data_IF_704124402421
#
_entry.id   IF_704124402421
#
_cell.length_a   1.000
_cell.length_b   1.000
_cell.length_c   1.000
_cell.angle_alpha   90.00
_cell.angle_beta   90.00
_cell.angle_gamma   90.00
#
_symmetry.space_group_name_H-M   'P 1'
#
loop_
_entity.id
_entity.type
_entity.pdbx_description
1 polymer ?
#
# COMPACT_ATOMS: atom_id res chain seq x y z
N UNK A 1 39.81 5.83 11.95
CA UNK A 1 38.48 5.22 11.99
C UNK A 1 37.75 5.33 10.69
N UNK A 2 37.83 4.55 9.57
CA UNK A 2 36.53 4.69 8.84
C UNK A 2 35.29 3.44 8.79
N UNK A 3 34.35 4.11 9.88
CA UNK A 3 33.23 2.94 10.15
C UNK A 3 32.45 2.69 8.76
N UNK A 4 32.65 1.61 8.19
CA UNK A 4 32.14 0.99 7.13
C UNK A 4 30.76 0.83 7.79
N UNK A 5 29.79 1.17 7.35
CA UNK A 5 28.71 0.65 7.80
C UNK A 5 28.12 -0.55 7.02
N UNK A 6 28.21 -1.75 7.96
CA UNK A 6 27.51 -2.99 6.46
C UNK A 6 26.23 -2.88 6.80
N UNK A 7 25.18 -2.51 5.86
CA UNK A 7 24.25 -2.33 4.90
C UNK A 7 23.83 -4.32 4.89
N UNK A 8 23.27 -4.88 5.74
CA UNK A 8 23.19 -6.24 5.32
C UNK A 8 22.31 -6.41 3.64
N UNK A 9 22.97 -6.87 2.96
CA UNK A 9 22.38 -7.09 1.05
C UNK A 9 21.45 -8.34 1.88
N UNK A 10 20.00 -8.00 2.26
CA UNK A 10 18.94 -9.41 2.45
C UNK A 10 18.73 -9.75 0.93
N UNK A 11 19.22 -9.67 -0.07
CA UNK A 11 18.87 -10.40 -1.11
C UNK A 11 20.55 -11.36 -2.16
N UNK A 12 21.41 -11.84 -1.16
CA UNK A 12 22.58 -12.51 -2.08
C UNK A 12 22.90 -13.44 -3.20
N UNK A 13 21.55 -13.62 -3.39
CA UNK A 13 21.28 -14.08 -4.80
C UNK A 13 20.58 -14.34 -5.88
N UNK A 14 19.76 -13.07 -5.32
CA UNK A 14 18.80 -12.86 -6.60
C UNK A 14 19.77 -11.20 -6.77
N UNK A 15 19.38 -11.49 -8.24
CA UNK A 15 19.60 -9.92 -9.08
C UNK A 15 18.56 -9.47 -10.09
N UNK A 16 18.20 -8.13 -9.34
CA UNK A 16 16.94 -7.47 -9.97
C UNK A 16 17.60 -6.85 -11.31
N UNK A 17 16.73 -7.15 -12.74
CA UNK A 17 16.50 -6.42 -13.70
C UNK A 17 16.86 -5.19 -13.90
N UNK A 18 17.56 -4.53 -14.86
CA UNK A 18 17.29 -3.09 -15.32
C UNK A 18 15.92 -2.44 -15.21
N UNK A 19 14.76 -2.93 -15.86
CA UNK A 19 13.28 -2.93 -15.50
C UNK A 19 13.12 -3.14 -13.98
N UNK A 20 13.27 -3.91 -13.12
CA UNK A 20 13.10 -4.36 -12.11
C UNK A 20 13.32 -2.50 -11.30
N UNK A 21 15.14 -2.57 -12.06
CA UNK A 21 15.41 -1.22 -10.44
C UNK A 21 14.74 0.01 -11.11
N UNK A 22 14.21 0.15 -12.44
CA UNK A 22 13.74 1.23 -12.58
C UNK A 22 12.44 1.63 -11.96
N UNK A 23 11.44 0.51 -12.13
CA UNK A 23 10.14 0.48 -11.13
C UNK A 23 10.61 0.67 -9.94
N UNK A 24 11.40 -0.11 -9.17
CA UNK A 24 11.89 0.25 -8.05
C UNK A 24 12.23 1.73 -7.59
N UNK A 25 12.48 2.58 -8.45
CA UNK A 25 12.60 4.03 -8.10
C UNK A 25 11.85 4.33 -8.51
N UNK A 26 10.47 4.47 -9.00
CA UNK A 26 8.88 5.05 -9.78
C UNK A 26 8.43 4.93 -8.63
N UNK A 27 8.54 3.61 -7.87
CA UNK A 27 7.47 3.56 -6.60
C UNK A 27 7.87 4.02 -5.40
N UNK A 28 9.19 4.22 -5.18
CA UNK A 28 9.74 4.91 -4.40
C UNK A 28 8.99 6.63 -4.43
N UNK A 29 9.76 7.28 -5.80
CA UNK A 29 9.10 8.48 -5.77
C UNK A 29 7.41 8.60 -6.16
N UNK A 30 6.45 7.72 -6.17
CA UNK A 30 5.26 7.76 -6.28
C UNK A 30 4.50 8.24 -4.94
N UNK A 31 4.89 7.39 -3.63
CA UNK A 31 4.74 8.30 -2.54
C UNK A 31 3.11 7.87 -2.04
N UNK A 32 2.34 7.62 -3.07
CA UNK A 32 0.73 7.53 -2.18
C UNK A 32 -0.07 6.52 -3.54
N UNK A 33 -0.44 5.41 -2.71
CA UNK A 33 -1.49 4.66 -3.65
C UNK A 33 -3.23 4.75 -2.62
N UNK A 34 -3.79 3.79 -3.64
CA UNK A 34 -4.90 3.56 -3.20
C UNK A 34 -5.26 2.17 -2.92
N UNK A 35 -5.47 1.45 -1.92
CA UNK A 35 -6.17 -0.24 -1.92
C UNK A 35 -7.01 -0.44 -2.25
N UNK A 36 -7.72 -1.07 -2.31
CA UNK A 36 -9.08 -1.22 -2.72
C UNK A 36 -9.53 -3.50 -2.31
N UNK A 37 -9.97 -3.21 -1.22
CA UNK A 37 -10.62 -4.54 -0.44
C UNK A 37 -11.99 -4.46 -1.07
N UNK A 38 -11.98 -5.57 -2.11
CA UNK A 38 -13.51 -5.51 -2.89
C UNK A 38 -13.43 -7.11 -3.72
N UNK A 39 -15.02 -7.89 -2.86
CA UNK A 39 -14.91 -8.94 -3.73
C UNK A 39 -16.27 -9.38 -2.65
N UNK A 40 -17.17 -11.01 -2.48
CA UNK A 40 -18.13 -10.90 -2.23
C UNK A 40 -18.67 -11.13 -0.25
N UNK A 41 -17.93 -10.82 -0.10
CA UNK A 41 -17.40 -10.87 1.70
C UNK A 41 -18.32 -9.31 1.56
N UNK A 42 -18.22 -8.22 0.59
CA UNK A 42 -19.18 -7.25 0.86
C UNK A 42 -20.45 -6.94 1.24
N UNK A 43 -21.08 -8.18 0.71
CA UNK A 43 -22.65 -8.66 0.52
C UNK A 43 -23.03 -8.79 1.97
N UNK A 44 -21.92 -9.12 2.80
CA UNK A 44 -22.56 -9.34 4.13
C UNK A 44 -22.39 -8.26 4.75
N UNK A 45 -21.17 -7.25 4.32
CA UNK A 45 -21.00 -6.22 5.36
C UNK A 45 -20.52 -6.07 6.97
N UNK A 46 -19.20 -7.12 6.35
CA UNK A 46 -18.92 -7.48 8.20
C UNK A 46 -16.98 -7.70 7.84
N UNK A 47 -16.98 -7.19 7.26
CA UNK A 47 -15.42 -7.85 6.94
C UNK A 47 -14.76 -8.73 5.68
N UNK A 48 -13.73 -8.29 5.42
CA UNK A 48 -13.02 -9.99 4.34
C UNK A 48 -13.05 -10.69 4.89
N UNK A 49 -12.81 -10.73 6.71
CA UNK A 49 -12.55 -12.52 7.12
C UNK A 49 -13.58 -13.18 7.64
N UNK A 50 -14.77 -12.44 7.43
CA UNK A 50 -16.19 -13.18 8.29
C UNK A 50 -16.29 -14.60 7.80
N UNK A 51 -15.68 -15.06 6.91
CA UNK A 51 -15.77 -16.50 6.65
C UNK A 51 -14.91 -17.35 7.78
N UNK A 52 -14.09 -17.17 8.17
CA UNK A 52 -13.18 -17.67 9.54
C UNK A 52 -13.83 -17.13 11.11
N UNK A 53 -14.07 -15.60 11.16
CA UNK A 53 -14.28 -15.43 12.18
C UNK A 53 -15.88 -15.41 12.25
N UNK A 54 -16.58 -15.71 11.32
CA UNK A 54 -17.76 -16.19 11.47
C UNK A 54 -17.99 -17.67 10.51
N UNK A 55 -17.76 -18.78 11.25
CA UNK A 55 -17.13 -20.46 10.76
C UNK A 55 -18.22 -20.82 9.75
N UNK A 56 -18.58 -19.75 8.59
CA UNK A 56 -18.99 -20.06 6.82
C UNK A 56 -18.93 -20.92 6.59
N UNK A 57 -19.06 -22.28 5.78
CA UNK A 57 -18.82 -23.15 5.43
C UNK A 57 -18.76 -22.33 3.77
N UNK A 58 -17.89 -23.22 3.30
CA UNK A 58 -17.84 -23.23 1.85
C UNK A 58 -18.93 -23.21 0.67
N UNK A 59 -20.40 -24.14 1.68
CA UNK A 59 -21.58 -24.33 0.65
C UNK A 59 -22.14 -23.39 0.94
N UNK A 60 -22.00 -22.69 2.36
CA UNK A 60 -23.20 -21.63 2.65
C UNK A 60 -22.39 -20.39 2.34
N UNK A 61 -21.19 -20.13 2.22
CA UNK A 61 -20.41 -19.06 1.37
C UNK A 61 -20.82 -18.75 -0.16
N UNK A 62 -20.60 -20.33 -1.02
CA UNK A 62 -21.11 -19.95 -2.30
C UNK A 62 -22.28 -19.56 -2.51
N UNK A 63 -23.42 -19.37 -1.95
CA UNK A 63 -24.65 -18.63 -1.76
C UNK A 63 -24.37 -16.79 -2.45
N UNK A 64 -23.05 -16.47 -1.70
CA UNK A 64 -23.17 -15.22 -1.84
C UNK A 64 -23.15 -13.89 -3.17
N UNK A 65 -22.00 -14.95 -4.14
CA UNK A 65 -21.87 -14.27 -5.74
C UNK A 65 -23.51 -14.22 -6.15
N UNK A 66 -24.34 -15.04 -5.73
CA UNK A 66 -26.15 -14.93 -6.32
C UNK A 66 -26.55 -13.45 -6.16
N UNK A 67 -26.01 -12.32 -4.95
CA UNK A 67 -26.27 -11.32 -4.86
C UNK A 67 -25.44 -10.09 -5.00
N UNK A 68 -24.51 -10.59 -5.64
CA UNK A 68 -22.81 -9.78 -5.79
C UNK A 68 -23.64 -8.95 -6.97
N UNK A 69 -24.03 -8.27 -7.21
CA UNK A 69 -24.64 -7.74 -8.54
C UNK A 69 -24.06 -5.87 -8.47
N UNK A 70 -22.68 -5.38 -9.01
CA UNK A 70 -22.71 -4.22 -8.94
C UNK A 70 -22.56 -3.17 -10.05
N UNK A 71 -24.03 -2.98 -9.78
CA UNK A 71 -24.42 -1.95 -11.53
C UNK A 71 -24.08 -0.95 -11.06
N UNK A 72 -23.13 -0.16 -9.94
CA UNK A 72 -23.00 1.15 -10.00
C UNK A 72 -21.14 1.03 -10.00
N UNK A 73 -20.75 0.26 -10.10
CA UNK A 73 -19.43 -0.39 -10.07
C UNK A 73 -18.76 1.29 -11.46
N UNK A 74 -18.25 1.64 -11.35
CA UNK A 74 -17.42 2.78 -12.38
C UNK A 74 -16.11 3.07 -12.09
N UNK A 75 -15.13 2.11 -12.68
CA UNK A 75 -13.70 1.80 -13.05
C UNK A 75 -13.07 3.41 -13.53
N UNK A 76 -13.74 3.89 -14.24
CA UNK A 76 -13.49 5.30 -14.36
C UNK A 76 -13.58 6.04 -13.34
N UNK A 77 -14.49 6.45 -12.40
CA UNK A 77 -14.79 7.40 -11.40
C UNK A 77 -13.69 6.64 -10.20
N UNK A 78 -13.60 5.34 -10.17
CA UNK A 78 -12.55 5.37 -8.96
C UNK A 78 -10.94 5.28 -9.44
N UNK A 79 -10.64 5.48 -10.47
CA UNK A 79 -9.49 5.86 -11.09
C UNK A 79 -9.49 7.79 -10.87
N UNK A 80 -10.29 8.22 -11.26
CA UNK A 80 -10.09 9.59 -11.46
C UNK A 80 -10.45 10.20 -9.84
N UNK A 81 -11.07 9.65 -8.99
CA UNK A 81 -10.74 9.46 -7.52
C UNK A 81 -9.61 9.33 -7.00
N UNK A 82 -8.70 8.35 -7.46
CA UNK A 82 -7.51 7.84 -6.92
C UNK A 82 -6.68 9.14 -7.20
N UNK A 83 -6.64 9.42 -8.98
CA UNK A 83 -5.70 10.50 -9.24
C UNK A 83 -6.18 11.67 -8.45
N UNK A 84 -7.67 12.38 -8.04
CA UNK A 84 -7.82 13.95 -7.51
C UNK A 84 -6.95 13.98 -6.12
N UNK A 85 -7.34 12.74 -5.30
CA UNK A 85 -6.50 12.71 -4.04
C UNK A 85 -4.93 12.89 -4.30
N UNK A 86 -4.07 12.65 -5.60
CA UNK A 86 -3.10 12.61 -5.51
C UNK A 86 -2.27 11.06 -5.74
N UNK A 87 -2.90 10.39 -5.45
CA UNK A 87 -2.37 9.13 -5.94
C UNK A 87 -1.35 8.16 -7.06
N UNK A 88 -0.84 7.58 -6.99
CA UNK A 88 -0.20 7.85 -8.23
C UNK A 88 -0.54 6.00 -8.26
N UNK A 89 -1.10 5.34 -8.19
CA UNK A 89 -0.73 3.81 -8.01
C UNK A 89 -2.34 3.58 -7.42
N UNK A 90 -2.83 1.87 -7.75
CA UNK A 90 -3.98 1.42 -7.27
C UNK A 90 -3.52 -0.23 -6.62
N UNK A 91 -3.49 -0.98 -5.70
CA UNK A 91 -4.08 -2.33 -5.50
C UNK A 91 -4.81 -2.53 -5.56
N UNK A 92 -5.75 -3.82 -6.26
CA UNK A 92 -7.09 -4.04 -5.79
C UNK A 92 -6.95 -5.28 -5.61
N UNK A 93 -7.81 -6.17 -5.13
CA UNK A 93 -7.73 -7.64 -4.43
C UNK A 93 -8.40 -8.13 -5.73
N UNK A 94 -7.19 -8.89 -6.33
CA UNK A 94 -7.81 -9.57 -7.46
C UNK A 94 -8.29 -11.28 -7.03
N UNK A 95 -7.52 -11.59 -5.98
CA UNK A 95 -8.36 -12.79 -5.17
C UNK A 95 -7.81 -12.39 -3.59
N UNK A 96 -8.99 -12.78 -2.87
CA UNK A 96 -8.92 -12.35 -1.33
C UNK A 96 -8.85 -13.82 -0.63
N UNK A 97 -8.28 -13.79 0.55
CA UNK A 97 -8.40 -15.21 1.37
C UNK A 97 -9.70 -16.12 1.07
N UNK A 98 -10.90 -15.54 0.92
CA UNK A 98 -12.11 -16.30 0.06
C UNK A 98 -12.22 -17.22 -1.31
N UNK A 99 -10.49 -16.85 -1.64
CA UNK A 99 -10.68 -17.85 -3.00
C UNK A 99 -11.36 -17.12 -4.35
N UNK A 100 -12.17 -15.92 -3.81
CA UNK A 100 -13.07 -15.62 -4.87
C UNK A 100 -12.08 -14.60 -5.56
N UNK A 101 -12.29 -15.00 -6.98
CA UNK A 101 -11.46 -13.79 -8.05
C UNK A 101 -12.51 -13.08 -8.47
N UNK A 102 -11.97 -11.90 -8.59
CA UNK A 102 -12.42 -10.70 -9.26
C UNK A 102 -11.97 -10.45 -10.39
N UNK A 103 -11.67 -11.02 -11.19
CA UNK A 103 -11.53 -11.73 -12.84
C UNK A 103 -11.84 -12.76 -13.64
N UNK A 104 -11.89 -13.11 -14.97
CA UNK A 104 -12.50 -14.17 -15.50
C UNK A 104 -11.25 -14.84 -15.99
N UNK A 105 -10.70 -15.43 -14.69
CA UNK A 105 -10.09 -16.93 -14.48
C UNK A 105 -10.80 -18.13 -15.06
N UNK A 106 -10.00 -18.35 -16.30
CA UNK A 106 -10.31 -20.09 -16.61
C UNK A 106 -10.06 -21.30 -15.98
N UNK A 107 -9.58 -20.86 -14.81
CA UNK A 107 -8.93 -22.48 -14.29
C UNK A 107 -9.42 -22.70 -13.00
N UNK A 108 -10.85 -22.05 -12.81
CA UNK A 108 -11.79 -22.04 -11.48
C UNK A 108 -13.34 -21.55 -12.26
N UNK A 109 -14.20 -22.04 -12.11
CA UNK A 109 -15.66 -20.96 -11.87
C UNK A 109 -15.53 -19.91 -10.89
N UNK A 110 -15.15 -20.38 -9.50
CA UNK A 110 -15.45 -19.77 -8.73
C UNK A 110 -14.39 -17.83 -8.15
N UNK A 111 -15.75 -17.04 -9.84
CA UNK A 111 -15.28 -16.14 -10.20
C UNK A 111 -16.27 -15.59 -10.75
N UNK A 112 -16.07 -13.82 -10.64
CA UNK A 112 -16.87 -12.56 -10.58
C UNK A 112 -17.56 -12.91 -11.56
N UNK A 113 -17.36 -13.65 -12.89
CA UNK A 113 -17.58 -13.63 -13.88
C UNK A 113 -18.86 -14.95 -14.70
N UNK A 114 -18.12 -15.93 -13.85
CA UNK A 114 -18.82 -17.23 -14.09
C UNK A 114 -20.28 -17.21 -12.51
N UNK A 115 -20.50 -16.97 -11.65
CA UNK A 115 -20.85 -17.02 -10.42
C UNK A 115 -21.66 -16.14 -9.94
N UNK A 116 -21.51 -14.57 -10.67
CA UNK A 116 -22.09 -13.74 -10.00
C UNK A 116 -23.35 -13.06 -11.60
N UNK A 117 -24.52 -12.36 -11.21
CA UNK A 117 -25.47 -12.08 -12.36
C UNK A 117 -24.93 -10.60 -12.97
N UNK A 118 -23.35 -10.25 -12.22
CA UNK A 118 -22.79 -9.29 -12.88
C UNK A 118 -21.98 -9.49 -13.76
N UNK A 119 -21.40 -10.90 -14.23
CA UNK A 119 -21.15 -11.55 -15.40
C UNK A 119 -20.17 -10.72 -16.21
N UNK A 120 -19.18 -9.88 -15.31
CA UNK A 120 -18.43 -9.08 -15.90
C UNK A 120 -16.99 -8.97 -15.20
N UNK A 121 -16.19 -8.59 -15.75
CA UNK A 121 -14.48 -8.77 -15.71
C UNK A 121 -14.13 -7.44 -14.75
N UNK A 122 -13.74 -7.46 -13.64
CA UNK A 122 -13.76 -6.03 -12.64
C UNK A 122 -12.32 -5.61 -13.01
N UNK A 123 -11.42 -6.67 -12.75
CA UNK A 123 -10.14 -6.11 -12.91
C UNK A 123 -9.70 -5.83 -14.36
N UNK A 124 -10.03 -6.38 -15.38
CA UNK A 124 -9.69 -5.88 -16.94
C UNK A 124 -10.50 -4.25 -16.89
N UNK A 125 -11.61 -4.85 -16.58
CA UNK A 125 -12.24 -2.78 -16.65
C UNK A 125 -11.40 -2.00 -15.70
N UNK A 126 -10.97 -2.33 -14.74
CA UNK A 126 -10.02 -1.31 -13.65
C UNK A 126 -9.03 -1.23 -14.84
N UNK A 127 -8.35 -2.39 -14.99
CA UNK A 127 -7.39 -2.22 -15.86
C UNK A 127 -6.75 -1.30 -17.30
N UNK A 128 -7.94 -1.34 -17.75
CA UNK A 128 -8.36 0.13 -18.83
C UNK A 128 -8.75 0.99 -18.46
N UNK A 129 -8.67 1.35 -17.60
CA UNK A 129 -9.18 2.44 -16.96
C UNK A 129 -7.64 3.51 -16.36
N UNK A 130 -7.04 2.22 -15.75
CA UNK A 130 -5.80 2.28 -14.90
C UNK A 130 -4.60 3.25 -16.38
N UNK A 131 -4.56 2.47 -17.20
CA UNK A 131 -3.62 2.79 -18.27
C UNK A 131 -4.54 4.22 -19.14
N UNK A 132 -5.64 4.23 -19.35
CA UNK A 132 -5.95 5.08 -19.92
C UNK A 132 -5.71 6.76 -19.56
N UNK A 133 -6.15 6.30 -18.13
CA UNK A 133 -5.79 7.69 -16.99
C UNK A 133 -4.44 8.04 -16.64
N UNK A 134 -3.60 7.24 -17.02
CA UNK A 134 -2.07 7.19 -16.42
C UNK A 134 -1.92 6.86 -14.92
N UNK A 135 -2.98 5.73 -14.43
CA UNK A 135 -2.09 5.26 -12.55
C UNK A 135 -2.44 4.02 -13.27
N UNK A 136 -0.88 3.31 -12.26
CA UNK A 136 -0.85 2.39 -12.42
C UNK A 136 -1.07 1.24 -11.81
N UNK A 137 -1.27 0.00 -12.13
CA UNK A 137 -2.74 -0.82 -11.51
C UNK A 137 -1.65 -2.12 -10.71
N UNK A 138 -1.67 -2.36 -9.24
CA UNK A 138 -1.00 -3.46 -8.73
C UNK A 138 -2.31 -4.19 -8.70
N UNK A 139 -1.87 -5.80 -8.84
CA UNK A 139 -2.86 -6.63 -8.18
C UNK A 139 -2.62 -6.91 -6.82
N UNK A 140 -3.53 -7.34 -5.85
CA UNK A 140 -3.27 -7.82 -4.54
C UNK A 140 -3.60 -9.26 -5.07
N UNK A 141 -3.09 -10.32 -4.44
CA UNK A 141 -3.07 -11.81 -4.45
C UNK A 141 -3.16 -12.84 -3.40
N UNK A 142 -4.21 -13.33 -2.96
CA UNK A 142 -4.02 -13.68 -1.81
C UNK A 142 -3.35 -15.69 -2.20
N UNK A 143 -1.91 -15.92 -1.48
CA UNK A 143 -1.53 -16.82 -1.41
C UNK A 143 -2.52 -17.96 -0.54
N UNK A 144 -3.30 -17.40 0.47
CA UNK A 144 -3.87 -18.34 1.33
C UNK A 144 -5.37 -18.39 0.68
N UNK A 145 -5.80 -19.30 0.40
CA UNK A 145 -7.21 -19.82 -0.15
C UNK A 145 -7.60 -20.74 1.04
N UNK A 146 -9.10 -19.99 1.34
CA UNK A 146 -9.84 -20.90 2.16
C UNK A 146 -10.70 -21.45 1.32
N UNK A 147 -11.50 -21.60 0.40
CA UNK A 147 -12.12 -21.98 -0.80
C UNK A 147 -11.95 -23.79 -1.31
N UNK A 148 -10.06 -23.32 -1.65
CA UNK A 148 -9.46 -24.36 -2.73
C UNK A 148 -9.07 -25.75 -1.73
N UNK A 149 -9.85 -26.91 -1.85
CA UNK A 149 -9.31 -28.37 -1.49
C UNK A 149 -7.71 -28.38 -1.44
N UNK A 150 -7.08 -27.99 -2.44
CA UNK A 150 -5.68 -28.31 -2.56
C UNK A 150 -5.13 -27.19 -1.78
N UNK A 151 -5.20 -26.76 -0.88
CA UNK A 151 -4.92 -25.59 0.17
C UNK A 151 -4.22 -26.59 1.15
N UNK A 152 -3.90 -27.81 1.20
CA UNK A 152 -3.12 -29.04 2.31
C UNK A 152 -2.21 -28.94 2.08
N UNK A 153 -1.36 -29.34 3.28
CA UNK A 153 -2.32 -29.52 4.66
C UNK A 153 -2.92 -27.96 5.18
N UNK A 154 -4.10 -27.63 5.57
CA UNK A 154 -3.94 -26.57 6.52
C UNK A 154 -3.32 -26.08 7.01
N UNK A 155 -3.42 -24.27 6.45
CA UNK A 155 -2.41 -23.55 7.45
C UNK A 155 -2.83 -23.45 9.12
N UNK A 156 -3.12 -21.76 9.59
CA UNK A 156 -3.64 -21.58 10.74
C UNK A 156 -4.77 -21.39 11.09
N UNK A 157 -5.24 -21.31 10.00
CA UNK A 157 -6.90 -20.24 9.61
C UNK A 157 -8.07 -21.24 8.85
N UNK A 158 -8.75 -21.01 8.18
CA UNK A 158 -10.27 -21.50 7.55
C UNK A 158 -10.38 -23.19 7.99
N UNK A 159 -9.64 -23.29 9.30
CA UNK A 159 -10.05 -24.70 9.61
C UNK A 159 -12.27 -25.20 9.61
N UNK A 160 -12.48 -24.43 9.53
CA UNK A 160 -14.21 -24.63 9.71
C UNK A 160 -14.70 -23.73 8.51
N UNK A 161 -14.01 -24.21 7.39
CA UNK A 161 -14.87 -23.72 6.09
C UNK A 161 -15.22 -25.04 5.68
N UNK A 162 -15.48 -25.92 5.96
CA UNK A 162 -16.00 -26.99 5.47
C UNK A 162 -15.15 -27.75 4.27
N UNK A 163 -13.70 -27.42 4.35
CA UNK A 163 -12.85 -28.43 3.02
C UNK A 163 -12.79 -29.70 3.84
N UNK A 164 -12.12 -30.38 2.65
CA UNK A 164 -12.10 -31.48 3.17
C UNK A 164 -10.04 -32.26 3.88
N UNK A 165 -10.30 -33.23 4.47
CA UNK A 165 -8.74 -33.02 4.92
C UNK A 165 -8.05 -33.97 3.99
N UNK A 166 -8.14 -33.58 3.18
CA UNK A 166 -7.49 -33.91 1.95
C UNK A 166 -7.34 -33.05 0.82
N UNK A 167 -5.87 -32.77 0.25
CA UNK A 167 -5.35 -31.99 -0.62
C UNK A 167 -4.21 -32.01 -1.71
N UNK A 168 -3.81 -31.79 -2.51
CA UNK A 168 -2.69 -31.35 -3.25
C UNK A 168 -1.67 -30.34 -3.17
N UNK A 169 -1.31 -30.31 -2.46
CA UNK A 169 -0.05 -28.73 -2.50
C UNK A 169 0.38 -28.18 -3.77
N UNK A 170 1.05 -29.40 -4.06
CA UNK A 170 1.70 -28.42 -5.67
C UNK A 170 0.92 -28.35 -6.72
N UNK A 171 -0.63 -28.92 -6.47
CA UNK A 171 -1.83 -28.42 -7.13
C UNK A 171 -2.17 -27.31 -6.95
N UNK A 172 -2.15 -26.90 -6.10
CA UNK A 172 -2.85 -25.55 -5.42
C UNK A 172 -1.34 -24.42 -5.96
N UNK A 173 -0.25 -25.00 -5.54
CA UNK A 173 0.96 -24.03 -6.22
C UNK A 173 0.97 -23.55 -8.11
N UNK A 174 0.61 -25.05 -8.71
CA UNK A 174 0.51 -24.69 -10.02
C UNK A 174 -0.96 -23.76 -10.07
N UNK A 175 -1.90 -24.40 -9.66
CA UNK A 175 -3.13 -23.14 -9.63
C UNK A 175 -2.89 -21.75 -9.61
N UNK A 176 -2.23 -21.53 -8.15
CA UNK A 176 -1.71 -19.78 -8.75
C UNK A 176 -0.61 -19.75 -9.15
N UNK A 177 0.14 -19.88 -9.80
CA UNK A 177 0.87 -19.44 -10.71
C UNK A 177 0.35 -19.58 -12.15
N UNK A 178 -1.06 -20.17 -12.33
CA UNK A 178 -1.74 -20.18 -13.78
C UNK A 178 -2.67 -19.24 -13.41
N UNK A 179 -2.77 -18.53 -12.30
CA UNK A 179 -4.16 -17.29 -12.31
C UNK A 179 -3.39 -16.29 -12.25
N UNK A 180 -1.80 -16.17 -11.72
CA UNK A 180 -0.51 -15.12 -11.75
C UNK A 180 -0.21 -15.00 -13.48
N UNK A 181 -0.19 -16.13 -14.01
CA UNK A 181 -0.21 -16.06 -15.42
C UNK A 181 -1.55 -15.79 -16.66
N UNK A 182 -2.46 -15.85 -16.16
CA UNK A 182 -3.48 -14.93 -16.35
C UNK A 182 -3.56 -13.51 -16.07
N UNK A 183 -3.07 -13.02 -14.78
CA UNK A 183 -3.50 -11.87 -14.40
C UNK A 183 -2.08 -10.92 -15.54
N UNK A 184 -1.25 -11.65 -15.42
CA UNK A 184 0.08 -11.55 -15.66
C UNK A 184 0.07 -11.46 -17.78
N UNK A 185 -0.73 -11.79 -18.26
CA UNK A 185 -0.63 -11.64 -20.01
C UNK A 185 -2.16 -11.43 -19.71
N UNK A 186 -2.99 -11.32 -19.45
CA UNK A 186 -4.50 -10.71 -19.96
C UNK A 186 -4.54 -8.89 -19.76
N UNK A 187 -4.44 -8.26 -18.82
CA UNK A 187 -4.51 -6.78 -18.33
C UNK A 187 -3.76 -6.11 -18.55
N UNK A 188 -2.49 -6.18 -19.74
CA UNK A 188 -1.26 -5.54 -20.06
C UNK A 188 -0.69 -4.95 -19.06
N UNK A 189 0.43 -4.00 -19.31
CA UNK A 189 1.34 -3.65 -17.77
C UNK A 189 0.85 -3.87 -16.92
N UNK A 190 0.99 -4.29 -16.03
CA UNK A 190 0.72 -4.28 -14.17
C UNK A 190 1.88 -3.44 -13.82
N UNK A 191 1.67 -2.76 -12.58
CA UNK A 191 2.52 -2.37 -11.46
C UNK A 191 3.73 -3.31 -10.71
N UNK A 192 2.71 -4.00 -10.56
CA UNK A 192 2.94 -5.34 -9.43
C UNK A 192 2.34 -6.65 -8.75
N UNK A 193 2.52 -7.35 -7.92
CA UNK A 193 1.88 -8.24 -7.32
C UNK A 193 2.41 -7.82 -5.89
N UNK A 194 1.06 -7.68 -5.63
CA UNK A 194 0.69 -7.38 -4.23
C UNK A 194 0.38 -8.72 -3.03
N UNK A 195 1.19 -9.43 -2.46
CA UNK A 195 1.20 -11.12 -1.94
C UNK A 195 0.51 -10.72 -0.51
N UNK A 196 -0.30 -12.05 -0.16
CA UNK A 196 -0.56 -11.66 1.28
C UNK A 196 -1.00 -13.55 1.34
N UNK A 197 -1.36 -13.63 2.86
CA UNK A 197 -1.62 -15.07 3.38
C UNK A 197 -0.25 -16.23 3.30
N UNK A 198 0.59 -15.65 3.18
CA UNK A 198 2.00 -16.74 3.87
C UNK A 198 2.20 -16.77 4.77
N UNK A 199 1.59 -15.97 5.56
CA UNK A 199 2.02 -16.15 7.51
C UNK A 199 1.26 -16.94 7.88
N UNK A 200 -0.05 -17.74 7.17
CA UNK A 200 -1.03 -18.83 7.57
C UNK A 200 -0.11 -20.65 7.50
N UNK A 201 1.12 -20.32 6.58
CA UNK A 201 1.81 -21.62 6.28
C UNK A 201 3.32 -20.89 6.33
N UNK A 202 3.84 -20.50 7.73
CA UNK A 202 5.25 -19.77 7.27
C UNK A 202 6.59 -20.69 7.03
N UNK A 203 6.30 -22.15 7.64
CA UNK A 203 7.17 -22.89 7.48
C UNK A 203 7.08 -24.49 6.04
N UNK A 204 5.77 -23.47 4.94
CA UNK A 204 6.12 -24.64 3.99
C UNK A 204 6.71 -23.89 2.95
N UNK A 205 6.77 -24.65 2.59
CA UNK A 205 8.08 -24.58 0.95
C UNK A 205 6.56 -24.28 -0.38
N UNK A 206 6.63 -22.76 -0.51
CA UNK A 206 5.91 -22.00 -1.49
C UNK A 206 6.35 -21.84 -2.61
N UNK A 207 7.74 -22.54 -3.03
CA UNK A 207 8.47 -22.64 -4.39
C UNK A 207 8.52 -21.45 -4.95
N UNK A 208 8.76 -19.88 -3.92
CA UNK A 208 8.82 -18.50 -4.06
C UNK A 208 9.81 -18.42 -5.17
N UNK A 209 11.05 -19.19 -5.52
CA UNK A 209 11.96 -18.95 -6.57
C UNK A 209 11.11 -19.05 -7.76
N UNK A 210 10.12 -19.94 -7.85
CA UNK A 210 9.63 -20.72 -9.20
C UNK A 210 8.39 -19.67 -9.19
N UNK A 211 7.90 -19.26 -8.36
CA UNK A 211 6.75 -17.87 -8.91
C UNK A 211 7.15 -16.53 -8.71
N UNK A 212 7.93 -15.83 -8.37
CA UNK A 212 8.40 -14.71 -8.74
C UNK A 212 9.03 -15.01 -10.38
N UNK A 213 9.78 -15.93 -10.02
CA UNK A 213 10.63 -16.44 -11.75
C UNK A 213 9.82 -15.95 -12.52
N UNK A 214 8.15 -16.56 -12.73
CA UNK A 214 7.59 -16.73 -13.39
C UNK A 214 6.94 -15.26 -13.83
N UNK A 215 6.58 -14.45 -12.60
CA UNK A 215 6.44 -12.69 -12.46
C UNK A 215 7.07 -12.11 -13.28
N UNK A 216 8.57 -12.38 -13.11
CA UNK A 216 9.38 -11.65 -13.93
C UNK A 216 10.05 -12.01 -15.53
N UNK A 217 9.81 -13.08 -16.05
CA UNK A 217 9.97 -14.15 -17.43
C UNK A 217 8.10 -12.96 -17.68
N UNK A 218 7.20 -12.92 -17.53
CA UNK A 218 6.11 -12.40 -18.09
C UNK A 218 5.80 -10.97 -18.05
N UNK A 219 6.60 -10.33 -16.62
CA UNK A 219 6.79 -8.91 -16.83
C UNK A 219 7.54 -8.72 -16.03
N UNK A 220 9.29 -8.27 -17.07
CA UNK A 220 10.31 -7.75 -16.12
C UNK A 220 10.13 -6.81 -15.02
N UNK A 221 9.06 -6.03 -15.20
CA UNK A 221 9.20 -4.37 -14.51
C UNK A 221 8.51 -4.59 -13.66
N UNK A 222 7.67 -5.69 -13.39
CA UNK A 222 6.58 -5.80 -12.41
C UNK A 222 7.58 -6.15 -10.81
N UNK A 223 6.81 -5.48 -10.11
CA UNK A 223 7.29 -4.87 -8.38
C UNK A 223 6.59 -6.48 -7.94
N UNK A 224 7.32 -7.19 -7.04
CA UNK A 224 6.98 -7.89 -6.09
C UNK A 224 7.17 -7.30 -4.46
N UNK A 225 5.83 -7.76 -3.88
CA UNK A 225 5.67 -7.45 -2.38
C UNK A 225 5.17 -8.69 -1.66
N UNK A 226 5.34 -9.17 -0.74
CA UNK A 226 4.42 -10.15 0.36
C UNK A 226 4.44 -9.65 1.66
N UNK A 227 3.26 -9.62 2.46
CA UNK A 227 2.48 -9.19 3.37
C UNK A 227 2.91 -10.46 4.60
N UNK A 228 3.83 -10.90 4.50
CA UNK A 228 4.08 -12.13 5.43
C UNK A 228 5.14 -11.57 6.87
N UNK A 229 4.91 -10.19 7.16
CA UNK A 229 5.77 -9.44 8.18
C UNK A 229 6.77 -9.91 8.78
N UNK A 230 7.72 -10.53 7.90
CA UNK A 230 8.87 -10.24 7.89
C UNK A 230 9.76 -10.01 6.96
N UNK A 231 11.43 -9.79 6.99
CA UNK A 231 11.88 -8.89 6.52
C UNK A 231 12.25 -9.77 4.96
N UNK A 232 12.38 -9.21 3.82
CA UNK A 232 12.14 -9.41 2.28
C UNK A 232 12.60 -10.54 1.83
N UNK A 233 12.09 -11.44 1.38
CA UNK A 233 12.89 -12.75 0.50
C UNK A 233 13.49 -12.38 -0.60
N UNK A 234 14.50 -13.18 -1.21
CA UNK A 234 15.17 -12.63 -2.43
C UNK A 234 14.08 -12.58 -3.63
N UNK A 235 14.00 -12.08 -4.66
CA UNK A 235 13.33 -11.81 -5.38
C UNK A 235 11.39 -10.81 -5.01
N UNK A 236 11.90 -10.04 -3.50
CA UNK A 236 11.10 -9.00 -3.81
C UNK A 236 11.46 -7.62 -3.55
N UNK A 237 10.46 -6.57 -4.20
CA UNK A 237 11.07 -5.44 -4.88
C UNK A 237 10.54 -4.43 -4.17
N UNK A 238 9.99 -4.50 -3.09
CA UNK A 238 9.41 -3.76 -1.72
C UNK A 238 9.28 -4.45 -0.57
N UNK A 239 9.76 -3.70 0.74
CA UNK A 239 9.03 -4.33 1.71
C UNK A 239 7.37 -3.82 1.86
N UNK A 240 6.53 -4.16 2.87
CA UNK A 240 5.22 -3.73 3.25
C UNK A 240 5.25 -3.89 4.92
N UNK A 241 4.71 -2.84 5.61
CA UNK A 241 4.60 -2.77 6.99
C UNK A 241 3.01 -2.57 7.03
N UNK A 242 2.13 -3.24 7.83
CA UNK A 242 0.57 -3.32 7.73
C UNK A 242 0.70 -2.40 9.14
N UNK A 243 -0.79 -1.89 9.16
CA UNK A 243 -1.39 -0.48 10.13
C UNK A 243 0.02 -0.07 11.16
N UNK A 244 1.13 0.11 10.42
CA UNK A 244 2.22 0.85 10.94
C UNK A 244 3.10 1.30 9.84
N UNK A 245 3.93 2.22 10.49
CA UNK A 245 4.86 2.76 9.99
C UNK A 245 6.47 2.06 10.38
N UNK A 246 7.10 2.63 8.95
CA UNK A 246 8.56 1.05 9.07
C UNK A 246 9.37 1.31 10.66
N UNK A 247 9.41 0.71 11.03
CA UNK A 247 10.29 0.51 12.95
C UNK A 247 9.05 1.09 13.74
N UNK A 248 7.91 0.91 13.46
CA UNK A 248 6.68 1.30 14.91
C UNK A 248 7.15 0.00 15.44
N UNK A 249 6.82 -0.83 14.86
CA UNK A 249 6.30 -2.28 15.94
C UNK A 249 5.27 -1.84 16.98
N UNK A 250 4.11 -1.15 16.52
CA UNK A 250 3.02 -1.18 17.15
C UNK A 250 1.77 -2.24 17.21
N UNK A 251 1.92 -3.12 15.99
CA UNK A 251 0.80 -4.47 15.68
C UNK A 251 1.81 -5.51 16.17
N UNK A 252 0.94 -6.45 16.77
CA UNK A 252 1.28 -7.14 17.53
C UNK A 252 1.90 -8.79 15.71
N UNK A 253 1.53 -8.18 14.90
CA UNK A 253 1.99 -9.11 14.25
C UNK A 253 3.21 -8.32 13.63
N UNK A 254 4.10 -7.20 13.46
CA UNK A 254 5.28 -6.73 13.43
C UNK A 254 6.42 -7.10 14.35
N UNK A 255 5.93 -7.30 14.75
CA UNK A 255 7.12 -7.53 16.00
C UNK A 255 9.00 -8.20 15.78
N UNK A 256 8.66 -9.28 14.23
CA UNK A 256 10.01 -9.66 14.16
C UNK A 256 10.64 -9.26 13.01
N UNK A 257 9.74 -7.98 12.01
CA UNK A 257 9.87 -7.21 10.64
C UNK A 257 11.27 -6.45 10.73
N UNK A 258 12.18 -6.36 10.75
CA UNK A 258 13.31 -5.55 10.57
C UNK A 258 12.96 -4.53 9.38
N UNK A 259 13.83 -3.20 9.07
CA UNK A 259 13.53 -2.51 8.23
C UNK A 259 14.71 -2.29 7.25
N UNK A 260 14.36 -2.69 5.91
CA UNK A 260 15.64 -3.71 5.07
C UNK A 260 15.66 -2.19 3.75
N UNK A 261 16.27 -2.46 2.84
CA UNK A 261 17.42 -1.02 2.82
C UNK A 261 16.44 -1.21 1.20
N UNK A 262 15.15 -1.81 0.44
CA UNK A 262 14.47 -2.29 -0.10
C UNK A 262 13.02 -0.84 -0.47
N UNK A 263 12.78 -0.22 -1.44
CA UNK A 263 11.64 0.40 -1.40
C UNK A 263 10.57 0.01 0.08
N UNK A 264 10.01 1.19 0.50
CA UNK A 264 9.00 0.50 1.83
C UNK A 264 7.18 0.56 1.26
N UNK A 265 6.49 0.60 1.97
CA UNK A 265 4.95 0.77 1.48
C UNK A 265 4.52 0.15 3.04
N UNK A 266 3.73 1.62 3.45
CA UNK A 266 2.77 1.07 4.97
C UNK A 266 1.25 1.11 4.39
N UNK A 267 0.31 0.59 4.72
CA UNK A 267 -0.77 0.22 4.48
C UNK A 267 -1.64 0.29 5.38
N UNK A 268 -2.66 1.06 5.07
CA UNK A 268 -3.72 1.50 6.27
C UNK A 268 -4.92 1.65 6.03
N UNK A 269 -6.03 1.54 6.92
CA UNK A 269 -7.49 1.38 6.73
C UNK A 269 -8.13 2.95 7.17
N UNK A 270 -9.12 3.04 6.39
CA UNK A 270 -9.53 4.48 6.49
C UNK A 270 -10.88 4.61 7.50
N UNK A 271 -11.14 3.14 8.35
CA UNK A 271 -12.04 2.96 9.52
C UNK A 271 -11.34 1.89 10.26
N UNK A 272 -11.47 0.87 10.54
CA UNK A 272 -10.97 -0.57 10.94
C UNK A 272 -10.63 -1.45 10.24
N UNK A 273 -11.63 -1.35 9.24
CA UNK A 273 -11.96 -3.04 8.11
C UNK A 273 -10.94 -2.45 6.82
N UNK A 274 -10.71 -3.51 6.40
CA UNK A 274 -10.27 -3.67 5.12
C UNK A 274 -11.93 -3.42 3.88
N UNK A 275 -12.22 -4.59 4.41
CA UNK A 275 -13.39 -5.10 3.60
C UNK A 275 -14.38 -4.07 3.71
N UNK A 276 -15.85 -4.09 3.35
CA UNK A 276 -16.87 -2.85 3.59
C UNK A 276 -17.18 -3.73 4.89
N UNK A 277 -17.51 -2.57 5.73
CA UNK A 277 -18.06 -3.33 7.09
C UNK A 277 -19.53 -2.17 7.46
N UNK A 278 -20.78 -2.42 7.16
CA UNK A 278 -21.65 -1.24 7.21
C UNK A 278 -22.06 -0.56 8.79
N UNK A 279 -21.33 -1.02 9.94
CA UNK A 279 -21.38 -0.78 11.15
C UNK A 279 -20.26 -0.03 11.59
N UNK A 280 -18.83 -0.04 10.92
CA UNK A 280 -17.83 0.35 11.11
C UNK A 280 -17.59 2.40 10.83
N UNK A 281 -18.06 2.71 11.35
CA UNK A 281 -18.33 4.05 11.17
C UNK A 281 -16.96 5.25 12.13
N UNK A 282 -16.03 4.25 12.23
CA UNK A 282 -15.26 5.13 13.05
C UNK A 282 -13.94 5.15 12.15
N UNK A 283 -14.06 6.46 11.26
CA UNK A 283 -13.43 6.72 10.13
C UNK A 283 -12.17 7.92 10.83
N UNK A 284 -10.92 7.41 10.30
CA UNK A 284 -10.01 8.30 10.68
C UNK A 284 -9.72 10.08 9.78
N UNK A 285 -9.31 10.97 10.79
CA UNK A 285 -10.26 11.98 10.15
C UNK A 285 -9.34 12.79 8.82
N UNK A 286 -9.71 13.51 8.10
CA UNK A 286 -8.89 14.02 6.97
C UNK A 286 -7.40 14.46 7.71
N UNK A 287 -7.07 14.93 8.77
CA UNK A 287 -6.11 15.65 9.38
C UNK A 287 -5.00 14.23 9.68
N UNK A 288 -5.53 12.96 10.22
CA UNK A 288 -4.64 11.99 10.44
C UNK A 288 -4.09 11.36 9.19
N UNK A 289 -5.30 11.33 8.31
CA UNK A 289 -4.95 10.53 7.16
C UNK A 289 -3.56 11.45 6.48
N UNK A 290 -3.65 12.98 5.93
CA UNK A 290 -2.30 13.37 5.95
C UNK A 290 -1.12 13.51 6.61
N UNK A 291 -1.35 13.38 8.06
CA UNK A 291 -0.35 13.32 8.48
C UNK A 291 0.69 11.65 8.71
N UNK A 292 -0.47 11.01 8.28
CA UNK A 292 0.10 9.65 8.22
C UNK A 292 0.93 9.50 6.77
N UNK A 293 0.36 10.30 5.91
CA UNK A 293 0.91 10.21 4.28
C UNK A 293 2.34 10.79 4.70
N UNK A 294 2.39 12.28 5.33
CA UNK A 294 3.17 13.23 5.54
C UNK A 294 4.37 12.27 6.48
N UNK A 295 4.00 10.94 7.69
CA UNK A 295 4.56 10.49 8.27
C UNK A 295 5.63 9.43 7.94
N UNK A 296 4.63 8.46 7.15
CA UNK A 296 5.19 7.61 5.94
C UNK A 296 6.41 8.49 4.78
N UNK A 297 5.70 9.53 4.16
CA UNK A 297 7.12 10.15 3.11
C UNK A 297 8.31 10.59 3.81
N UNK A 298 8.34 10.96 5.19
CA UNK A 298 9.88 11.27 5.83
C UNK A 298 10.15 10.15 6.74
N UNK A 299 9.88 9.09 6.44
CA UNK A 299 10.43 7.29 6.87
C UNK A 299 11.00 6.56 5.73
N UNK A 300 11.24 7.31 4.42
CA UNK A 300 11.34 6.92 3.52
C UNK A 300 10.56 5.82 2.64
N UNK A 301 9.30 5.82 2.98
CA UNK A 301 7.79 4.47 2.52
C UNK A 301 6.19 5.63 1.88
N UNK A 302 5.95 4.19 1.20
CA UNK A 302 5.06 4.83 0.33
C UNK A 302 3.74 4.29 1.26
N UNK A 303 2.55 5.58 1.12
CA UNK A 303 1.42 5.20 1.83
C UNK A 303 -0.07 5.09 1.14
N UNK A 304 -0.20 3.40 1.36
CA UNK A 304 -1.34 2.63 0.80
C UNK A 304 -2.27 2.97 1.57
N UNK A 305 -3.71 3.54 1.20
CA UNK A 305 -4.63 4.09 2.03
C UNK A 305 -5.60 3.10 1.14
N UNK A 306 -6.69 2.39 2.04
CA UNK A 306 -7.73 1.52 1.87
C UNK A 306 -8.88 2.00 1.67
N UNK A 307 -9.96 1.47 0.83
CA UNK A 307 -11.21 1.31 0.30
C UNK A 307 -11.75 0.40 0.36
N UNK A 308 -12.65 0.26 1.50
CA UNK A 308 -13.34 -1.26 1.27
C UNK A 308 -15.03 -0.67 0.21
N UNK A 309 -15.52 -0.58 -0.93
CA UNK A 309 -16.46 -0.61 -1.74
C UNK A 309 -17.69 -1.41 -1.43
N UNK A 310 -19.01 -0.46 -1.59
CA UNK A 310 -20.29 -1.94 -1.43
C UNK A 310 -20.16 -2.67 -2.19
N UNK A 311 -21.36 -3.33 -2.01
CA UNK A 311 -22.04 -4.74 -2.70
C UNK A 311 -21.93 -4.10 -3.90
N UNK A 312 -22.41 -3.21 -4.23
CA UNK A 312 -23.43 -2.50 -5.32
C UNK A 312 -22.26 -1.46 -6.26
N UNK A 313 -20.76 -1.93 -5.96
CA UNK A 313 -19.69 -0.87 -6.26
C UNK A 313 -19.27 0.51 -5.90
N UNK A 314 -20.08 0.88 -5.19
CA UNK A 314 -20.05 2.61 -4.59
C UNK A 314 -18.72 2.45 -3.78
N UNK A 315 -17.76 3.35 -3.82
CA UNK A 315 -16.93 3.59 -3.19
C UNK A 315 -17.44 4.79 -1.54
N UNK A 316 -17.64 4.57 -0.71
CA UNK A 316 -18.71 4.88 0.33
C UNK A 316 -18.48 6.42 0.49
N UNK A 317 -19.83 7.33 0.73
CA UNK A 317 -19.30 9.20 0.57
C UNK A 317 -18.01 9.00 1.30
N UNK A 318 -18.09 9.09 2.20
CA UNK A 318 -17.29 9.44 3.71
C UNK A 318 -15.89 8.73 3.24
N UNK A 319 -15.25 7.96 2.27
CA UNK A 319 -14.30 7.89 2.05
C UNK A 319 -13.92 8.99 0.76
N UNK A 320 -14.86 8.74 -0.04
CA UNK A 320 -15.11 10.19 -1.22
C UNK A 320 -14.49 11.46 -0.91
N UNK A 321 -15.18 11.98 0.40
CA UNK A 321 -14.82 13.32 1.21
C UNK A 321 -13.59 12.99 1.57
N UNK A 322 -13.33 12.25 2.17
CA UNK A 322 -11.98 12.36 3.34
C UNK A 322 -11.07 12.15 1.68
N UNK A 323 -10.71 11.56 0.97
CA UNK A 323 -10.15 11.40 -0.59
C UNK A 323 -10.00 12.81 -1.80
N UNK A 324 -10.99 13.39 -1.10
CA UNK A 324 -11.54 15.07 -1.92
C UNK A 324 -10.30 16.30 -1.25
N UNK A 325 -10.48 15.76 -0.16
CA UNK A 325 -9.94 16.37 0.91
C UNK A 325 -8.38 16.57 1.43
N UNK A 326 -8.00 15.27 1.25
CA UNK A 326 -6.61 14.90 0.68
C UNK A 326 -6.06 15.64 -0.43
N UNK A 327 -7.05 14.99 -0.98
CA UNK A 327 -6.64 15.51 -2.72
C UNK A 327 -6.20 17.36 -2.79
N UNK A 328 -6.95 18.19 -1.67
CA UNK A 328 -6.62 19.36 -1.95
C UNK A 328 -5.66 19.79 -1.16
N UNK A 329 -5.03 19.39 -0.27
CA UNK A 329 -4.08 19.04 0.23
C UNK A 329 -2.91 18.89 -0.37
N UNK A 330 -2.68 17.50 -0.64
CA UNK A 330 -1.65 17.00 -1.96
C UNK A 330 -1.54 17.88 -2.97
N UNK A 331 -2.59 18.70 -3.71
CA UNK A 331 -2.39 19.53 -4.86
C UNK A 331 -1.38 20.66 -4.41
N UNK A 332 -1.21 21.23 -2.76
CA UNK A 332 -0.95 22.06 -2.53
C UNK A 332 0.72 22.03 -1.74
N UNK A 333 0.51 21.07 -1.33
CA UNK A 333 1.96 20.34 -0.52
C UNK A 333 2.16 19.08 -1.40
N UNK A 334 2.34 18.92 -2.38
CA UNK A 334 2.67 17.19 -3.30
C UNK A 334 3.89 17.53 -3.82
N UNK A 335 4.98 18.30 -3.75
CA UNK A 335 5.96 18.79 -3.97
C UNK A 335 6.95 18.39 -2.68
N UNK A 336 6.24 18.69 -1.50
CA UNK A 336 7.11 17.79 -0.10
C UNK A 336 7.04 16.71 0.03
N UNK A 337 5.94 16.04 -1.10
CA UNK A 337 6.18 14.62 -0.98
C UNK A 337 6.84 13.01 -2.00
N UNK A 338 6.19 14.12 -3.37
CA UNK A 338 5.89 13.16 -4.53
C UNK A 338 7.73 13.07 -4.99
N UNK A 339 8.38 12.33 -5.31
CA UNK A 339 9.61 12.18 -5.50
C UNK A 339 10.90 12.63 -4.75
N UNK A 340 10.80 12.47 -2.94
CA UNK A 340 11.17 12.72 -2.28
C UNK A 340 11.98 11.63 -1.40
N UNK A 341 12.85 11.75 -0.43
CA UNK A 341 13.38 10.44 0.41
C UNK A 341 13.11 11.10 1.71
N UNK A 342 13.28 10.08 2.84
CA UNK A 342 13.41 10.54 4.29
C UNK A 342 14.42 11.56 4.30
N UNK A 343 13.86 12.76 5.16
CA UNK A 343 14.94 13.94 5.05
C UNK A 343 15.72 13.74 6.31
N UNK A 344 17.02 14.78 6.20
CA UNK A 344 18.24 14.46 6.98
C UNK A 344 17.93 14.45 8.66
N UNK A 345 17.01 14.61 8.42
CA UNK A 345 16.17 15.08 10.91
C UNK A 345 15.56 13.75 10.72
N UNK A 346 16.44 13.38 12.22
CA UNK A 346 15.28 12.19 12.65
C UNK A 346 13.56 12.58 12.45
N UNK A 347 12.92 11.82 12.49
CA UNK A 347 11.43 11.77 12.74
C UNK A 347 11.49 11.98 13.91
N UNK A 348 10.33 12.65 14.90
CA UNK A 348 9.76 13.31 16.23
C UNK A 348 8.38 13.24 16.58
N UNK A 349 7.90 13.56 17.74
CA UNK A 349 6.71 14.24 17.63
C UNK A 349 6.68 15.49 17.06
N UNK A 350 7.39 16.49 17.14
CA UNK A 350 7.46 17.58 16.45
C UNK A 350 6.61 17.27 14.38
N UNK A 351 7.11 15.99 13.88
CA UNK A 351 6.88 16.03 12.83
C UNK A 351 8.10 15.36 11.97
N UNK A 352 8.09 15.41 11.08
CA UNK A 352 8.75 14.74 9.87
C UNK A 352 10.23 15.48 9.43
N UNK A 353 10.94 15.15 8.28
CA UNK A 353 11.13 16.05 7.29
C UNK A 353 11.29 14.93 6.23
N UNK A 354 11.05 15.37 4.79
CA UNK A 354 11.45 15.10 3.50
C UNK A 354 12.66 15.96 2.59
N UNK A 355 13.20 15.23 1.79
CA UNK A 355 14.37 16.04 0.96
C UNK A 355 14.12 15.62 -0.54
N UNK A 356 14.73 16.94 -1.47
CA UNK A 356 14.33 16.62 -2.82
C UNK A 356 15.57 17.16 -3.29
N UNK A 357 16.91 16.79 -3.65
CA UNK A 357 17.79 17.92 -4.40
C UNK A 357 18.54 18.34 -3.25
N UNK A 358 18.29 20.23 -3.35
CA UNK A 358 19.20 20.62 -1.92
C UNK A 358 17.76 21.42 -1.36
N UNK A 359 16.42 20.88 -1.67
CA UNK A 359 15.65 21.32 -0.70
C UNK A 359 15.09 19.86 0.61
N UNK A 360 15.27 20.74 1.69
CA UNK A 360 14.58 19.99 2.89
C UNK A 360 13.09 20.96 2.67
N UNK A 361 12.45 19.95 2.59
CA UNK A 361 10.90 19.91 3.45
C UNK A 361 10.66 19.65 5.28
N UNK A 362 10.65 20.47 5.69
CA UNK A 362 10.35 20.43 7.55
C UNK A 362 8.70 20.33 7.12
N UNK A 363 8.33 19.51 7.52
CA UNK A 363 6.93 19.04 8.15
C UNK A 363 6.59 19.02 9.74
N UNK A 364 6.08 20.55 9.94
CA UNK A 364 6.11 20.32 11.77
C UNK A 364 4.08 20.18 12.14
N UNK A 365 3.98 18.90 12.97
CA UNK A 365 3.28 18.84 12.42
C UNK A 365 2.40 18.57 14.15
N UNK A 366 3.04 18.25 14.90
CA UNK A 366 2.59 18.73 16.02
C UNK A 366 3.78 19.28 17.50
N UNK A 367 3.88 20.85 17.59
CA UNK A 367 4.65 21.51 18.02
C UNK A 367 3.68 23.27 18.08
N UNK A 368 3.87 23.11 19.77
CA UNK A 368 3.05 24.45 19.99
C UNK A 368 4.31 25.47 20.94
N UNK A 369 5.31 25.51 20.53
CA UNK A 369 6.21 26.39 20.83
C UNK A 369 7.00 27.33 19.88
N UNK A 370 7.26 28.50 19.88
CA UNK A 370 7.89 29.41 19.38
C UNK A 370 9.04 29.08 18.25
N UNK A 371 9.65 27.69 18.74
CA UNK A 371 11.09 27.57 17.87
C UNK A 371 11.27 26.42 18.11
N UNK A 372 12.04 25.19 16.68
CA UNK A 372 12.02 24.33 17.16
C UNK A 372 13.79 24.15 16.74
N UNK A 373 14.01 22.92 17.27
CA UNK A 373 15.74 23.18 16.82
C UNK A 373 16.07 21.55 15.78
N UNK A 374 16.51 22.02 15.06
CA UNK A 374 16.68 20.23 13.87
C UNK A 374 18.08 20.25 13.84
N UNK A 375 18.35 19.35 14.56
CA UNK A 375 19.78 18.80 14.43
C UNK A 375 20.07 17.85 12.91
N UNK A 376 21.22 17.83 12.99
CA UNK A 376 21.46 16.80 11.71
C UNK A 376 21.35 17.22 10.15
N UNK A 377 20.88 19.01 10.31
CA UNK A 377 21.01 19.46 9.16
C UNK A 377 22.60 19.91 8.18
N UNK A 378 22.81 18.89 6.64
CA UNK A 378 23.93 18.39 5.91
C UNK A 378 24.63 19.21 5.35
N UNK A 379 24.15 20.22 5.59
CA UNK A 379 25.01 21.77 4.67
C UNK A 379 23.54 23.26 5.22
N UNK A 380 24.60 24.18 5.00
CA UNK A 380 24.17 25.55 5.59
C UNK A 380 23.20 25.71 4.25
N UNK A 381 22.04 26.59 5.42
CA UNK A 381 20.52 27.12 5.11
C UNK A 381 20.91 28.39 4.12
N UNK A 382 20.49 28.82 3.17
CA UNK A 382 20.31 29.80 2.64
C UNK A 382 19.20 30.40 2.73
N UNK A 383 17.79 30.01 2.93
CA UNK A 383 16.94 30.20 3.15
C UNK A 383 15.82 28.80 3.77
N UNK A 384 14.92 29.56 4.36
CA UNK A 384 13.93 29.14 4.97
C UNK A 384 12.11 29.36 4.47
N UNK A 385 11.11 29.13 3.77
CA UNK A 385 10.01 29.88 4.10
C UNK A 385 9.04 28.57 3.82
N UNK A 386 7.56 29.58 3.94
CA UNK A 386 6.26 28.61 4.10
C UNK A 386 6.02 27.82 2.77
N UNK A 387 5.84 26.82 2.63
CA UNK A 387 5.25 26.29 1.72
C UNK A 387 4.25 26.52 0.76
N UNK A 388 3.08 27.47 2.22
CA UNK A 388 1.73 27.49 1.57
C UNK A 388 2.00 29.12 0.77
N UNK A 389 2.57 29.92 0.90
CA UNK A 389 2.14 31.32 0.67
C UNK A 389 4.00 31.73 0.46
N UNK A 390 4.98 31.19 0.64
CA UNK A 390 6.24 31.99 -0.01
C UNK A 390 6.71 32.91 1.15
N UNK A 391 6.17 33.22 2.64
CA UNK A 391 6.26 33.95 3.45
C UNK A 391 7.80 33.10 4.33
N UNK A 392 9.42 34.21 4.30
CA UNK A 392 10.10 33.90 4.86
C UNK A 392 9.97 33.44 6.07
N UNK A 393 10.80 32.74 7.14
CA UNK A 393 10.86 32.26 8.14
C UNK A 393 12.00 32.27 8.73
N UNK A 394 12.17 32.96 10.24
CA UNK A 394 13.30 33.28 10.80
C UNK A 394 14.16 31.83 11.06
N UNK A 395 15.21 31.62 10.77
CA UNK A 395 16.30 30.79 11.31
C UNK A 395 17.22 31.30 11.72
N UNK A 396 18.42 30.30 12.90
CA UNK A 396 19.77 30.73 13.22
C UNK A 396 20.61 29.40 13.38
N UNK A 397 21.61 29.64 12.09
CA UNK A 397 22.69 28.27 12.06
C UNK A 397 23.16 28.43 13.65
N UNK A 398 23.35 26.95 14.34
CA UNK A 398 24.16 26.59 15.74
C UNK A 398 25.03 25.12 15.05
N UNK A 399 25.79 25.19 15.78
CA UNK A 399 26.72 24.24 16.32
C UNK A 399 26.58 22.60 15.49
N UNK A 400 25.48 22.12 15.26
CA UNK A 400 24.87 21.15 15.25
C UNK A 400 23.93 20.91 14.09
N UNK A 401 22.92 21.86 13.72
CA UNK A 401 22.23 22.23 13.08
C UNK A 401 21.39 23.70 12.86
N UNK A 402 19.99 23.34 13.54
CA UNK A 402 19.47 24.76 12.73
C UNK A 402 18.38 24.66 13.74
N UNK A 403 17.77 26.09 14.31
CA UNK A 403 17.05 26.93 15.23
C UNK A 403 15.86 27.33 13.83
N UNK A 404 14.85 27.08 13.85
CA UNK A 404 13.57 27.66 13.16
C UNK A 404 12.87 28.12 14.37
N UNK A 405 12.22 29.62 13.88
CA UNK A 405 11.29 30.55 14.07
C UNK A 405 9.97 29.85 13.89
N UNK A 406 9.33 28.58 14.41
CA UNK A 406 7.97 28.25 13.62
C UNK A 406 7.21 29.71 13.76
N UNK A 407 6.32 29.79 12.38
CA UNK A 407 5.37 30.68 12.27
C UNK A 407 3.80 30.43 13.38
N UNK A 408 3.51 31.34 13.59
CA UNK A 408 1.87 30.79 14.40
C UNK A 408 1.32 29.98 13.64
N UNK A 409 0.37 28.78 13.55
CA UNK A 409 -0.28 27.99 12.79
C UNK A 409 -1.84 29.00 12.47
N UNK A 410 -1.87 28.64 11.39
CA UNK A 410 -3.49 28.97 10.41
C UNK A 410 -4.55 27.89 11.45
N UNK A 411 -5.61 27.83 11.30
CA UNK A 411 -6.82 27.69 11.82
C UNK A 411 -7.20 26.70 10.68
N UNK A 412 -7.33 25.39 11.39
CA UNK A 412 -7.59 24.15 10.69
C UNK A 412 -5.91 23.72 9.85
N UNK A 413 -4.78 24.20 10.54
CA UNK A 413 -3.43 23.96 9.38
C UNK A 413 -3.06 22.67 10.26
N UNK A 414 -3.49 21.51 9.46
CA UNK A 414 -3.04 19.91 9.33
C UNK A 414 -1.49 19.55 9.43
N UNK A 415 -0.71 20.49 8.75
CA UNK A 415 1.09 20.32 8.40
C UNK A 415 1.44 21.91 7.71
N UNK A 416 2.10 22.48 8.86
CA UNK A 416 3.67 23.04 8.80
C UNK A 416 4.45 23.12 7.46
N UNK A 417 4.09 23.03 6.74
CA UNK A 417 5.09 22.64 5.85
C UNK A 417 6.43 24.08 5.41
N UNK A 418 7.81 24.02 5.94
CA UNK A 418 8.80 24.95 5.53
C UNK A 418 9.61 24.23 4.92
N UNK A 419 9.85 24.81 3.51
CA UNK A 419 10.77 24.97 2.66
C UNK A 419 12.36 25.33 3.08
N UNK A 420 13.28 24.37 3.04
CA UNK A 420 14.83 24.90 3.22
C UNK A 420 15.66 24.41 2.02
N UNK A 421 16.13 26.10 1.37
CA UNK A 421 16.89 25.74 0.36
C UNK A 421 18.26 25.43 1.11
N UNK A 422 18.83 24.27 0.94
CA UNK A 422 20.77 24.25 1.47
C UNK A 422 21.41 24.56 0.01
N UNK A 423 22.57 25.21 1.04
CA UNK A 423 23.58 25.79 0.54
C UNK A 423 23.82 24.47 -0.85
N UNK A 424 25.43 24.79 -2.44
CA UNK A 424 25.50 23.63 -3.17
C UNK A 424 26.65 22.74 -2.19
N UNK A 425 26.32 21.57 -2.85
CA UNK A 425 27.05 20.76 -2.95
C UNK A 425 28.30 21.00 -3.16
N UNK A 426 29.85 21.13 -2.32
CA UNK A 426 30.81 21.45 -2.24
C UNK A 426 31.37 20.79 -3.06
#
# INVERSE_FOLDING_TARGET
>A
MLATSCLASAQEAYTPTPESLKARTWFEDAKFGMFIHWGVYSVLGDGEWIMETRPINRTDYAKLPNFFNPIKFDPAAWVALAKAAGMKYITITSKHHDGFAMFDSKLTDWNVVARTPYGKDVIGMLAAQCHKQGIKLFVYYSQLDWHSEDYFPRGRTGHRTGRPDSGNWDAYLNFMDGQLRELLTTYGELGGVWFDGMWDKPDADWHLARTYGLIHQLQPQALIGSNHHRTPFPGEDFQMFEKDLPGGHTQSFNTEQGVSALPRETCETMNNSWGFNITDDRYKSTADLIRYLVRAAGRNANFLLNVGPMPNGEIQPEFVQRLTEVGKWTKQFGESIYGTRGGPVEAGPWGVTTERGSTVYVHVLDWNQAVLALAGIPRGVRSAKLLRDGSSVEFSAVKEGLVLRVPEAQSEEVDRVIALELEPAK
#
